data_IF_657445237998
#
_entry.id   IF_657445237998
#
_cell.length_a   1.000
_cell.length_b   1.000
_cell.length_c   1.000
_cell.angle_alpha   90.00
_cell.angle_beta   90.00
_cell.angle_gamma   90.00
#
_symmetry.space_group_name_H-M   'P 1'
#
loop_
_entity.id
_entity.type
_entity.pdbx_description
1 polymer ?
#
# COMPACT_ATOMS: atom_id res chain seq x y z
N UNK A 1 -20.64 2.76 -9.62
CA UNK A 1 -20.12 2.89 -8.68
C UNK A 1 -19.03 1.75 -8.39
N UNK A 2 -17.95 1.82 -8.30
CA UNK A 2 -16.42 1.38 -7.91
C UNK A 2 -16.76 0.04 -6.46
N UNK A 3 -16.88 -1.47 -8.08
CA UNK A 3 -16.71 -2.71 -6.64
C UNK A 3 -15.24 -2.54 -6.13
N UNK A 4 -15.48 -2.55 -4.83
CA UNK A 4 -14.07 -3.14 -4.15
C UNK A 4 -14.12 -4.29 -4.13
N UNK A 5 -13.59 -4.79 -4.33
CA UNK A 5 -13.06 -6.18 -4.15
C UNK A 5 -12.74 -6.79 -2.58
N UNK A 6 -12.58 -6.11 -1.48
CA UNK A 6 -12.52 -6.33 -0.34
C UNK A 6 -13.36 -5.26 0.83
N UNK A 7 -13.97 -5.42 1.72
CA UNK A 7 -14.22 -4.28 2.64
C UNK A 7 -13.07 -3.34 3.52
N UNK A 8 -11.83 -4.15 3.61
CA UNK A 8 -10.80 -3.66 3.64
C UNK A 8 -10.58 -2.41 3.10
N UNK A 9 -10.59 -2.33 1.78
CA UNK A 9 -10.85 -1.78 0.46
C UNK A 9 -11.57 -0.50 0.59
N UNK A 10 -12.50 -1.49 0.44
CA UNK A 10 -13.87 -0.31 0.93
C UNK A 10 -13.62 0.89 2.57
N UNK A 11 -13.14 0.23 3.76
CA UNK A 11 -12.60 1.06 4.41
C UNK A 11 -11.80 2.16 4.79
N UNK A 12 -10.22 1.60 3.70
CA UNK A 12 -9.12 2.54 3.72
C UNK A 12 -10.10 3.82 2.72
N UNK A 13 -10.46 3.42 1.55
CA UNK A 13 -11.36 4.19 0.79
C UNK A 13 -11.52 5.16 1.38
N UNK A 14 -13.13 4.90 2.51
CA UNK A 14 -14.11 5.69 3.33
C UNK A 14 -13.11 6.80 4.46
N UNK A 15 -12.15 6.27 5.01
CA UNK A 15 -11.05 7.18 5.72
C UNK A 15 -10.34 8.15 5.00
N UNK A 16 -10.22 7.42 3.26
CA UNK A 16 -9.32 8.68 2.58
C UNK A 16 -9.76 9.59 2.34
N UNK A 17 -11.67 9.01 1.62
CA UNK A 17 -12.16 10.32 0.95
C UNK A 17 -13.01 11.36 2.29
N UNK A 18 -13.37 11.02 3.62
CA UNK A 18 -13.28 11.53 4.69
C UNK A 18 -12.27 12.64 5.11
N UNK A 19 -10.77 11.95 5.08
CA UNK A 19 -9.33 13.25 5.11
C UNK A 19 -9.45 14.02 4.08
N UNK A 20 -9.78 14.02 2.97
CA UNK A 20 -9.47 14.46 1.71
C UNK A 20 -10.90 15.66 1.47
N UNK A 21 -11.83 15.35 1.99
CA UNK A 21 -13.03 16.28 2.04
C UNK A 21 -12.91 17.54 3.05
N UNK A 22 -12.52 16.90 4.30
CA UNK A 22 -11.96 18.02 5.43
C UNK A 22 -10.91 18.67 4.95
N UNK A 23 -9.99 18.00 4.89
CA UNK A 23 -8.75 18.80 4.03
C UNK A 23 -8.71 19.85 3.07
N UNK A 24 -9.61 19.08 2.17
CA UNK A 24 -10.10 20.61 0.68
C UNK A 24 -11.07 21.68 1.31
N UNK A 25 -12.43 21.51 2.00
CA UNK A 25 -12.92 22.02 3.03
C UNK A 25 -12.71 22.87 3.69
N UNK A 26 -12.15 22.83 4.84
CA UNK A 26 -11.64 22.94 6.13
C UNK A 26 -10.35 23.61 6.19
N UNK A 27 -9.36 22.37 5.65
CA UNK A 27 -7.98 22.49 5.54
C UNK A 27 -7.01 22.03 6.62
N UNK A 28 -6.22 21.58 6.48
CA UNK A 28 -5.43 19.90 7.08
C UNK A 28 -5.53 20.43 8.86
N UNK A 29 -5.72 21.71 9.51
CA UNK A 29 -5.58 22.19 10.81
C UNK A 29 -6.84 21.82 11.23
N UNK A 30 -7.93 21.74 10.68
CA UNK A 30 -9.38 20.91 11.13
C UNK A 30 -9.33 19.62 11.30
N UNK A 31 -8.49 18.80 10.67
CA UNK A 31 -8.24 17.44 11.14
C UNK A 31 -8.35 16.94 12.29
N UNK A 32 -7.05 17.61 12.64
CA UNK A 32 -7.09 17.15 14.73
C UNK A 32 -8.12 17.19 15.46
N UNK A 33 -9.15 17.98 15.08
CA UNK A 33 -10.30 18.49 15.95
C UNK A 33 -11.48 17.05 15.68
N UNK A 34 -11.40 16.77 14.53
CA UNK A 34 -12.18 15.84 13.59
C UNK A 34 -12.24 14.00 13.83
N UNK A 35 -11.05 14.14 14.43
CA UNK A 35 -10.68 12.84 14.06
C UNK A 35 -11.53 11.91 14.97
N UNK A 36 -12.19 11.99 15.68
CA UNK A 36 -13.95 11.34 16.06
C UNK A 36 -14.73 11.18 14.93
N UNK A 37 -15.30 12.37 14.26
CA UNK A 37 -16.06 12.60 13.64
C UNK A 37 -15.91 11.93 12.56
N UNK A 38 -15.06 11.77 11.72
CA UNK A 38 -14.51 11.08 10.71
C UNK A 38 -14.41 9.17 10.93
N UNK A 39 -14.04 8.96 12.38
CA UNK A 39 -14.28 7.94 12.80
C UNK A 39 -15.96 7.37 12.96
N UNK A 40 -16.49 8.07 13.27
CA UNK A 40 -17.80 7.80 13.44
C UNK A 40 -19.02 7.75 12.00
N UNK A 41 -18.19 8.80 11.77
CA UNK A 41 -19.22 8.27 10.23
C UNK A 41 -18.42 7.30 9.23
N UNK A 42 -17.41 7.06 9.41
CA UNK A 42 -16.52 5.95 8.29
C UNK A 42 -17.45 4.55 9.13
N UNK A 43 -17.59 4.25 10.48
CA UNK A 43 -18.27 3.26 10.94
C UNK A 43 -19.11 3.34 11.42
N UNK A 44 -20.14 2.32 11.23
CA UNK A 44 -21.52 2.05 11.70
C UNK A 44 -22.41 2.34 12.75
N UNK A 45 -23.31 2.56 13.15
CA UNK A 45 -23.70 2.96 14.32
C UNK A 45 -24.06 0.88 15.36
N UNK A 46 -23.78 -0.08 14.83
CA UNK A 46 -23.50 -1.17 15.26
C UNK A 46 -22.14 -1.81 15.08
N UNK A 47 -21.49 -2.09 15.69
CA UNK A 47 -19.88 -3.13 15.47
C UNK A 47 -20.64 -4.47 14.08
N UNK A 48 -19.55 -4.16 13.00
CA UNK A 48 -19.57 -4.71 11.68
C UNK A 48 -18.28 -5.50 11.27
N UNK A 49 -17.21 -5.33 12.03
CA UNK A 49 -15.60 -5.55 12.24
C UNK A 49 -14.84 -6.22 13.01
N UNK A 50 -15.59 -6.04 14.33
CA UNK A 50 -14.78 -6.06 15.17
C UNK A 50 -15.89 -6.12 16.50
N UNK A 51 -15.34 -7.09 17.93
CA UNK A 51 -16.27 -7.16 18.76
C UNK A 51 -17.09 -6.06 19.22
N UNK A 52 -16.41 -4.63 19.23
CA UNK A 52 -17.43 -3.70 19.47
C UNK A 52 -16.91 -2.18 18.78
N UNK A 53 -18.33 -1.35 18.64
CA UNK A 53 -17.90 0.15 18.06
C UNK A 53 -16.92 0.43 18.54
N UNK A 54 -16.37 0.57 19.79
CA UNK A 54 -15.29 1.15 20.23
C UNK A 54 -14.12 0.85 19.44
N UNK A 55 -13.50 -0.19 19.86
CA UNK A 55 -12.61 -1.08 19.41
C UNK A 55 -12.54 -0.19 17.70
N UNK A 56 -13.87 -0.62 16.63
CA UNK A 56 -13.46 -0.13 15.16
C UNK A 56 -13.25 1.30 15.30
N UNK A 57 -13.80 2.41 16.32
CA UNK A 57 -13.38 3.47 16.21
C UNK A 57 -12.13 3.59 16.25
N UNK A 58 -11.58 2.96 17.09
CA UNK A 58 -9.87 3.35 17.78
C UNK A 58 -8.46 3.00 16.63
N UNK A 59 -9.42 1.92 16.13
CA UNK A 59 -8.97 1.49 14.52
C UNK A 59 -8.56 2.46 13.30
N UNK A 60 -9.98 2.32 13.36
CA UNK A 60 -10.41 3.79 12.29
C UNK A 60 -9.74 5.23 12.83
N UNK A 61 -9.59 5.43 13.96
CA UNK A 61 -8.34 6.51 14.41
C UNK A 61 -7.17 6.30 14.46
N UNK A 62 -6.57 5.02 14.03
CA UNK A 62 -5.22 4.85 13.79
C UNK A 62 -4.72 4.69 12.46
N UNK A 63 -6.04 4.36 11.34
CA UNK A 63 -6.19 4.82 9.95
C UNK A 63 -6.08 6.27 9.83
N UNK A 64 -6.55 6.46 10.46
CA UNK A 64 -6.67 8.27 9.75
C UNK A 64 -5.00 9.38 10.25
N UNK A 65 -4.41 8.71 11.18
CA UNK A 65 -3.10 8.87 11.46
C UNK A 65 -2.17 8.71 10.08
N UNK A 66 -2.86 7.32 9.54
CA UNK A 66 -1.66 6.94 8.34
C UNK A 66 -2.47 7.76 7.57
N UNK A 67 -3.35 7.83 7.34
CA UNK A 67 -4.01 8.51 5.93
C UNK A 67 -3.31 10.41 6.13
N UNK A 68 -3.36 10.81 7.42
CA UNK A 68 -2.45 12.07 7.74
C UNK A 68 -0.92 11.99 7.22
N UNK A 69 -0.07 10.82 6.88
CA UNK A 69 0.91 10.41 6.42
C UNK A 69 1.45 9.55 7.83
N UNK A 70 1.27 9.00 8.49
CA UNK A 70 1.27 8.09 9.58
C UNK A 70 2.64 8.41 10.40
N UNK A 71 3.46 8.03 10.66
CA UNK A 71 4.79 8.14 11.72
C UNK A 71 5.95 8.61 10.87
N UNK A 72 6.28 9.84 11.04
CA UNK A 72 7.08 10.38 10.62
C UNK A 72 8.36 10.02 10.90
N UNK A 73 8.92 9.12 11.94
CA UNK A 73 10.18 8.87 12.55
C UNK A 73 10.60 7.67 12.09
N UNK A 74 9.71 6.92 11.42
CA UNK A 74 9.49 5.44 10.65
C UNK A 74 9.91 5.74 9.32
N UNK A 75 11.16 5.37 8.85
CA UNK A 75 11.37 5.36 7.10
C UNK A 75 10.53 4.66 5.97
N UNK A 76 9.92 4.08 6.11
CA UNK A 76 8.86 2.77 5.70
C UNK A 76 7.64 3.49 5.66
N UNK A 77 7.23 2.99 4.32
CA UNK A 77 5.96 3.78 3.71
C UNK A 77 4.76 2.66 4.03
N UNK A 78 5.23 1.53 4.15
CA UNK A 78 4.49 0.29 5.04
C UNK A 78 4.46 0.41 6.53
N UNK A 79 3.72 0.25 7.64
CA UNK A 79 2.93 0.90 8.69
C UNK A 79 2.24 -0.42 9.23
N UNK A 80 3.03 -0.80 10.70
CA UNK A 80 1.10 -1.91 11.39
C UNK A 80 0.49 -1.23 11.99
N UNK A 81 -0.97 -1.50 12.07
CA UNK A 81 -2.02 -0.65 13.07
C UNK A 81 -1.80 -2.37 14.34
N UNK A 82 -1.23 -1.92 15.18
CA UNK A 82 -1.02 -2.72 16.79
C UNK A 82 -2.62 -3.43 16.74
N UNK A 83 -3.04 -2.34 17.25
CA UNK A 83 -4.80 -2.40 17.53
C UNK A 83 -5.70 -3.38 16.62
N UNK A 84 -5.09 -3.98 15.68
CA UNK A 84 -5.59 -4.02 14.50
C UNK A 84 -5.31 -5.66 14.21
N UNK A 85 -3.86 -5.84 14.46
CA UNK A 85 -3.41 -7.43 14.25
C UNK A 85 -3.57 -8.29 15.34
N UNK A 86 -5.06 -7.83 15.81
CA UNK A 86 -5.32 -9.02 17.53
C UNK A 86 -5.43 -10.15 17.32
N UNK A 87 -6.29 -10.24 15.87
CA UNK A 87 -7.05 -11.44 15.87
C UNK A 87 -6.13 -12.85 14.64
N UNK A 88 -5.50 -12.68 14.40
CA UNK A 88 -4.44 -13.33 13.93
C UNK A 88 -3.81 -14.34 14.45
N UNK A 89 -3.94 -15.83 14.70
CA UNK A 89 -3.52 -16.62 15.28
C UNK A 89 -1.96 -16.73 14.91
N UNK A 90 -1.24 -17.31 16.33
CA UNK A 90 0.61 -17.13 16.39
C UNK A 90 0.75 -18.32 15.48
N UNK A 91 1.70 -17.77 14.58
CA UNK A 91 2.28 -18.28 13.75
C UNK A 91 3.00 -19.80 14.26
N UNK A 92 3.26 -21.01 13.23
CA UNK A 92 3.60 -22.27 13.77
C UNK A 92 2.26 -22.98 14.21
N UNK A 93 2.83 -24.20 14.73
CA UNK A 93 1.83 -25.19 14.87
C UNK A 93 1.43 -25.11 15.76
N UNK A 94 -0.01 -25.55 15.69
CA UNK A 94 -1.11 -25.20 16.44
C UNK A 94 -2.45 -26.27 16.79
N UNK A 95 -2.60 -26.63 17.67
CA UNK A 95 -3.81 -28.00 18.30
C UNK A 95 -5.01 -27.06 17.58
N UNK A 96 -6.14 -27.55 17.17
CA UNK A 96 -7.23 -27.19 16.40
C UNK A 96 -8.47 -27.76 17.76
N UNK A 97 -9.46 -27.09 18.17
CA UNK A 97 -10.83 -27.92 19.01
C UNK A 97 -10.99 -29.26 17.96
N UNK A 98 -10.50 -29.99 17.02
CA UNK A 98 -10.79 -31.20 16.43
C UNK A 98 -9.53 -31.95 17.10
N UNK A 99 -9.31 -32.22 18.02
CA UNK A 99 -7.84 -32.94 19.14
C UNK A 99 -9.47 -33.57 20.06
N UNK A 100 -8.99 -34.70 19.55
CA UNK A 100 -10.19 -35.66 20.30
C UNK A 100 -9.61 -36.48 22.05
N UNK A 101 -7.99 -35.90 22.19
CA UNK A 101 -7.80 -36.51 23.39
C UNK A 101 -7.71 -37.88 23.60
N UNK A 102 -6.63 -38.47 22.24
CA UNK A 102 -7.00 -40.28 22.15
C UNK A 102 -5.63 -40.25 23.21
N UNK A 103 -5.89 -41.57 23.19
CA UNK A 103 -5.28 -42.42 24.44
C UNK A 103 -3.87 -42.83 23.95
N UNK A 104 -4.11 -42.74 22.43
CA UNK A 104 -2.21 -42.99 22.03
C UNK A 104 -1.38 -42.02 21.86
N UNK A 105 -1.70 -41.03 22.25
CA UNK A 105 -0.79 -39.91 22.19
C UNK A 105 0.58 -39.74 20.97
N UNK A 106 -0.03 -40.12 19.85
CA UNK A 106 1.02 -40.43 19.14
C UNK A 106 1.88 -38.74 18.72
N UNK A 107 0.91 -37.71 19.00
CA UNK A 107 1.80 -36.52 18.70
C UNK A 107 2.80 -36.50 19.57
N UNK A 108 2.83 -36.75 21.04
CA UNK A 108 3.68 -36.35 22.00
C UNK A 108 4.96 -37.53 22.08
N UNK A 109 4.34 -38.80 21.47
CA UNK A 109 5.57 -39.48 21.47
C UNK A 109 6.52 -39.12 20.09
N UNK A 110 5.93 -38.40 18.95
CA UNK A 110 6.63 -38.12 18.02
C UNK A 110 7.30 -36.42 18.10
N UNK A 111 6.89 -35.81 19.13
CA UNK A 111 7.71 -34.95 19.73
C UNK A 111 9.26 -34.80 20.44
N UNK A 112 10.19 -35.18 19.52
CA UNK A 112 11.61 -35.10 20.11
C UNK A 112 11.81 -34.18 21.16
N UNK A 113 11.28 -32.82 20.86
CA UNK A 113 11.75 -31.57 22.10
C UNK A 113 10.36 -31.77 23.04
N UNK A 114 9.72 -32.91 23.69
CA UNK A 114 8.93 -32.44 24.33
C UNK A 114 8.12 -31.27 24.72
N UNK A 115 7.63 -30.56 23.34
CA UNK A 115 6.41 -29.57 23.82
C UNK A 115 5.12 -30.02 23.31
N UNK A 116 4.80 -30.86 23.58
CA UNK A 116 3.18 -31.50 23.66
C UNK A 116 2.83 -32.02 25.13
N UNK A 117 1.97 -31.02 25.91
CA UNK A 117 1.78 -31.33 26.93
C UNK A 117 -0.32 -31.59 26.95
N UNK A 118 -0.59 -32.35 27.94
CA UNK A 118 -2.17 -32.26 27.93
C UNK A 118 -2.89 -31.94 28.82
N UNK A 119 -4.01 -31.25 28.26
CA UNK A 119 -4.55 -30.75 29.50
C UNK A 119 -5.54 -31.76 30.83
N UNK A 120 -6.63 -31.23 31.49
CA UNK A 120 -7.59 -31.92 32.13
C UNK A 120 -8.38 -32.75 31.32
N UNK A 121 -8.44 -32.09 30.28
CA UNK A 121 -9.22 -32.94 29.24
C UNK A 121 -8.91 -34.10 28.09
N UNK A 122 -7.73 -33.84 28.42
CA UNK A 122 -6.89 -34.80 27.46
C UNK A 122 -6.32 -34.10 25.93
N UNK A 123 -6.65 -33.01 26.15
CA UNK A 123 -6.74 -32.32 24.73
C UNK A 123 -4.60 -31.91 24.67
N UNK A 124 -4.34 -31.74 23.84
CA UNK A 124 -3.21 -31.54 23.33
C UNK A 124 -2.59 -29.89 23.26
N UNK A 125 -1.86 -29.71 23.79
CA UNK A 125 -1.29 -28.17 23.83
C UNK A 125 0.26 -28.18 23.62
N UNK A 126 0.87 -27.20 22.23
CA UNK A 126 2.13 -27.08 21.72
C UNK A 126 2.67 -26.04 22.72
N UNK A 127 3.89 -26.05 23.78
CA UNK A 127 4.99 -25.23 24.39
C UNK A 127 5.21 -24.89 23.09
N UNK A 128 5.02 -23.02 22.90
CA UNK A 128 6.08 -22.70 21.65
C UNK A 128 7.40 -22.33 22.22
N UNK A 129 7.70 -22.16 23.48
CA UNK A 129 8.91 -21.80 24.07
C UNK A 129 9.87 -23.26 23.47
N UNK A 130 9.13 -24.68 23.56
CA UNK A 130 10.43 -25.56 22.97
C UNK A 130 9.92 -26.15 21.67
N UNK A 131 8.80 -25.21 21.16
CA UNK A 131 8.34 -26.11 19.78
C UNK A 131 9.21 -25.18 18.66
N UNK A 132 10.24 -26.40 18.00
CA UNK A 132 10.96 -25.87 16.69
C UNK A 132 10.21 -26.32 15.48
N UNK A 133 8.79 -25.69 15.00
CA UNK A 133 7.91 -26.13 14.16
C UNK A 133 8.22 -27.15 13.20
N UNK A 134 8.98 -28.26 13.64
CA UNK A 134 9.40 -29.38 12.30
C UNK A 134 8.24 -29.88 12.12
N UNK A 135 6.68 -30.17 12.27
CA UNK A 135 5.61 -30.73 12.31
C UNK A 135 5.39 -32.04 12.39
N UNK A 136 6.29 -33.08 12.93
CA UNK A 136 5.88 -34.44 13.27
C UNK A 136 4.97 -34.67 13.94
N UNK A 137 4.74 -34.01 14.93
CA UNK A 137 3.19 -34.46 15.53
C UNK A 137 1.86 -34.36 15.00
N UNK A 138 1.77 -33.04 14.10
CA UNK A 138 1.08 -32.78 12.75
C UNK A 138 0.72 -34.28 11.46
N UNK A 139 1.88 -34.50 11.37
CA UNK A 139 2.19 -36.10 10.21
C UNK A 139 1.23 -36.89 11.07
N UNK A 140 1.50 -37.09 12.20
CA UNK A 140 0.92 -38.59 13.09
C UNK A 140 -0.21 -38.57 13.73
N UNK A 141 -1.00 -37.03 13.54
CA UNK A 141 -2.20 -36.60 14.00
C UNK A 141 -3.21 -37.69 12.88
N UNK A 142 -4.36 -38.55 13.70
CA UNK A 142 -5.29 -39.14 12.71
C UNK A 142 -6.49 -38.32 12.62
N UNK A 143 -6.66 -36.93 13.44
CA UNK A 143 -7.57 -36.53 13.30
C UNK A 143 -7.12 -34.85 12.69
N UNK A 144 -6.11 -35.58 11.67
CA UNK A 144 -5.33 -33.64 11.33
C UNK A 144 -6.23 -32.60 12.05
N UNK A 145 -6.00 -32.82 13.52
CA UNK A 145 -6.15 -31.51 14.66
C UNK A 145 -4.51 -31.01 14.88
N UNK A 146 -3.91 -30.75 14.16
CA UNK A 146 -2.65 -30.11 14.35
C UNK A 146 -2.04 -29.63 13.00
N UNK A 147 -2.42 -28.20 12.92
CA UNK A 147 -2.07 -27.83 11.92
C UNK A 147 -1.44 -26.74 11.96
N UNK A 148 -0.20 -26.11 10.83
CA UNK A 148 0.79 -25.19 10.76
C UNK A 148 0.19 -23.72 10.19
N UNK A 149 0.40 -22.57 11.28
CA UNK A 149 -0.49 -21.10 10.83
C UNK A 149 0.65 -20.40 10.33
N UNK A 150 0.59 -20.02 9.15
CA UNK A 150 1.19 -18.76 8.86
C UNK A 150 0.45 -17.39 8.47
N UNK A 151 0.43 -16.27 9.04
CA UNK A 151 -0.23 -15.41 8.62
C UNK A 151 -0.02 -15.13 7.68
N UNK A 152 -0.66 -14.45 6.86
CA UNK A 152 -1.09 -13.71 5.60
C UNK A 152 0.04 -13.05 5.18
N UNK A 153 0.22 -11.99 5.82
CA UNK A 153 1.47 -10.93 5.86
C UNK A 153 2.52 -11.24 5.65
N UNK A 154 3.22 -12.69 6.09
CA UNK A 154 4.79 -13.40 6.38
C UNK A 154 4.88 -14.14 4.66
N UNK A 155 3.65 -14.66 4.92
CA UNK A 155 3.39 -15.81 3.69
C UNK A 155 3.55 -15.10 2.53
N UNK A 156 3.32 -13.69 2.60
CA UNK A 156 3.22 -12.84 1.04
C UNK A 156 4.59 -12.07 1.34
N UNK A 157 5.54 -11.98 2.03
CA UNK A 157 6.67 -10.96 2.32
C UNK A 157 7.48 -12.34 1.89
N UNK A 158 7.75 -11.96 0.44
CA UNK A 158 9.01 -12.94 -0.06
C UNK A 158 10.24 -12.59 0.36
N UNK A 159 10.65 -11.46 0.74
CA UNK A 159 11.94 -11.35 1.74
C UNK A 159 12.15 -11.68 3.41
N UNK A 160 11.23 -11.68 3.62
CA UNK A 160 10.57 -12.19 4.82
C UNK A 160 11.06 -10.95 5.76
N UNK A 161 10.63 -10.39 5.61
CA UNK A 161 10.87 -8.88 6.70
C UNK A 161 9.51 -8.12 7.49
N UNK A 162 9.09 -9.36 7.33
CA UNK A 162 8.02 -9.57 9.01
C UNK A 162 7.84 -10.78 9.59
N UNK A 163 7.91 -10.80 10.75
CA UNK A 163 8.28 -11.24 11.59
C UNK A 163 6.79 -10.53 12.81
N UNK A 164 6.89 -11.62 14.75
CA UNK A 164 5.83 -11.48 15.42
C UNK A 164 6.32 -10.63 16.66
N UNK A 165 5.91 -9.43 17.37
CA UNK A 165 6.57 -8.74 18.04
C UNK A 165 6.85 -9.72 19.35
N UNK A 166 7.75 -9.90 19.86
CA UNK A 166 7.76 -10.44 21.29
C UNK A 166 6.81 -10.30 22.18
N UNK A 167 6.05 -9.52 22.11
CA UNK A 167 4.67 -9.14 22.97
C UNK A 167 3.52 -10.18 23.62
N UNK A 168 2.76 -9.69 24.30
CA UNK A 168 0.99 -10.66 24.83
C UNK A 168 0.01 -10.63 23.65
N UNK A 169 0.31 -9.78 22.88
CA UNK A 169 -1.00 -9.23 21.37
C UNK A 169 -0.07 -9.71 20.00
N UNK A 170 1.29 -9.76 20.49
CA UNK A 170 1.74 -10.97 19.05
C UNK A 170 1.82 -10.09 17.91
N UNK A 171 1.57 -8.60 17.82
CA UNK A 171 1.60 -7.77 16.63
C UNK A 171 2.90 -8.18 15.74
N UNK A 172 1.91 -7.97 14.06
CA UNK A 172 3.31 -8.11 13.36
C UNK A 172 4.12 -6.84 13.17
N UNK A 173 5.70 -7.16 13.02
CA UNK A 173 6.79 -5.95 12.95
C UNK A 173 7.31 -6.52 11.63
N UNK A 174 7.87 -5.17 11.43
CA UNK A 174 8.35 -5.20 9.97
C UNK A 174 9.79 -4.35 10.33
N UNK A 175 10.96 -5.74 9.91
CA UNK A 175 12.36 -5.06 9.75
C UNK A 175 12.38 -3.79 8.55
N UNK A 176 12.98 -2.85 8.48
CA UNK A 176 13.00 -1.52 8.17
C UNK A 176 14.27 -2.10 7.27
N UNK A 177 15.18 -2.73 8.16
CA UNK A 177 16.49 -3.24 6.88
C UNK A 177 16.10 -4.12 5.62
N UNK A 178 15.04 -4.84 5.79
CA UNK A 178 15.03 -5.78 5.09
C UNK A 178 13.38 -5.55 4.10
N UNK A 179 12.97 -4.46 4.15
CA UNK A 179 11.44 -4.42 3.53
C UNK A 179 12.05 -3.21 2.33
N UNK A 180 11.45 -3.94 1.33
CA UNK A 180 11.77 -2.81 0.33
C UNK A 180 10.14 -2.27 -0.32
N UNK A 181 9.21 -1.92 0.69
CA UNK A 181 7.95 -0.90 0.48
C UNK A 181 7.21 -1.61 -0.54
N UNK A 182 7.07 -3.10 -1.05
CA UNK A 182 6.34 -3.17 -1.98
C UNK A 182 4.74 -3.39 -2.23
N UNK A 183 4.03 -3.79 -0.74
CA UNK A 183 2.60 -3.56 -0.45
C UNK A 183 1.98 -4.58 -0.40
N UNK A 184 2.87 -5.80 -0.63
CA UNK A 184 2.54 -7.13 -0.99
C UNK A 184 1.63 -7.66 0.38
N UNK A 185 2.76 -7.35 1.78
CA UNK A 185 1.91 -7.56 3.34
C UNK A 185 0.49 -7.05 3.34
N UNK A 186 0.62 -5.65 2.84
CA UNK A 186 -1.18 -4.78 3.05
C UNK A 186 -2.06 -5.31 2.27
N UNK A 187 -1.39 -6.13 1.15
CA UNK A 187 -3.10 -6.72 -0.12
C UNK A 187 -3.55 -7.72 0.75
N UNK A 188 -2.05 -8.32 1.21
CA UNK A 188 -2.63 -9.63 2.09
C UNK A 188 -3.07 -9.39 3.13
N UNK A 189 -3.28 -8.67 4.13
CA UNK A 189 -3.83 -8.41 5.50
C UNK A 189 -5.35 -8.70 5.44
N UNK A 190 -6.22 -9.51 5.80
CA UNK A 190 -7.31 -9.93 6.24
C UNK A 190 -7.96 -8.68 6.83
N UNK A 191 -7.29 -8.50 7.79
CA UNK A 191 -7.70 -7.17 8.46
C UNK A 191 -7.39 -6.15 8.20
N UNK A 192 -6.51 -5.61 7.67
CA UNK A 192 -6.58 -4.39 6.84
C UNK A 192 -5.04 -3.56 7.97
N UNK A 193 -4.67 -4.41 8.71
CA UNK A 193 -3.79 -3.89 10.09
C UNK A 193 -2.88 -3.43 9.57
N UNK A 194 -1.88 -3.95 8.19
CA UNK A 194 -1.23 -3.63 7.17
C UNK A 194 -1.14 -2.56 6.13
N UNK A 195 -1.14 -1.17 6.39
CA UNK A 195 -1.13 -0.22 5.34
C UNK A 195 -0.05 0.51 5.00
N UNK A 196 -0.44 1.28 3.86
CA UNK A 196 0.72 2.52 3.66
C UNK A 196 0.30 3.41 4.02
N UNK A 197 1.36 4.56 4.30
CA UNK A 197 1.37 6.00 4.68
C UNK A 197 0.63 6.75 3.08
N UNK A 198 -0.21 7.57 3.49
CA UNK A 198 -1.10 8.30 2.16
C UNK A 198 -0.02 9.43 2.37
N UNK A 199 0.02 10.08 1.01
CA UNK A 199 0.32 11.17 0.75
C UNK A 199 -0.78 12.20 0.29
N UNK A 200 -1.98 12.06 0.73
CA UNK A 200 -2.93 12.63 0.21
C UNK A 200 -3.15 14.02 0.27
N UNK A 201 -2.87 14.46 1.87
CA UNK A 201 -2.58 15.71 2.41
C UNK A 201 -1.95 16.55 1.65
N UNK A 202 -0.32 16.16 1.19
CA UNK A 202 0.86 16.35 0.86
C UNK A 202 0.20 17.01 -0.72
N UNK A 203 -0.38 16.23 -1.35
CA UNK A 203 -1.25 16.55 -2.64
C UNK A 203 -2.26 17.75 -3.01
N UNK A 204 -3.07 17.66 -1.92
CA UNK A 204 -4.08 19.10 -1.56
C UNK A 204 -3.39 20.00 -0.97
N UNK A 205 -2.29 19.74 -0.45
CA UNK A 205 -1.54 21.21 -0.18
C UNK A 205 -0.87 21.73 -1.42
N UNK A 206 -0.45 20.78 -2.38
CA UNK A 206 0.47 21.44 -3.47
C UNK A 206 -0.58 21.81 -4.63
N UNK A 207 -1.52 21.29 -4.59
CA UNK A 207 -2.96 22.02 -5.21
C UNK A 207 -3.48 23.11 -4.84
N UNK A 208 -3.76 23.71 -3.82
CA UNK A 208 -4.44 24.41 -2.68
C UNK A 208 -3.28 25.70 -3.28
N UNK A 209 -2.22 25.20 -2.95
CA UNK A 209 -0.97 26.40 -3.17
C UNK A 209 -0.45 26.83 -4.40
N UNK A 210 -0.91 26.17 -5.59
CA UNK A 210 -0.50 26.51 -6.78
C UNK A 210 -1.98 27.47 -7.58
N UNK A 211 -2.64 27.59 -6.90
CA UNK A 211 -3.80 28.39 -6.95
C UNK A 211 -4.32 28.24 -8.41
N UNK A 212 -4.48 27.11 -8.71
CA UNK A 212 -5.18 26.52 -10.23
C UNK A 212 -4.20 27.09 -11.29
N UNK A 213 -2.99 27.30 -10.96
CA UNK A 213 -1.68 27.81 -11.60
C UNK A 213 -1.16 29.26 -11.74
N UNK A 214 -1.58 29.36 -11.18
CA UNK A 214 -1.64 30.93 -10.68
C UNK A 214 0.13 31.17 -10.40
N UNK A 215 0.71 30.78 -9.14
CA UNK A 215 1.39 30.44 -8.33
C UNK A 215 2.47 29.22 -9.22
N UNK A 216 2.09 28.09 -9.76
CA UNK A 216 2.86 27.52 -10.34
C UNK A 216 2.37 26.06 -11.41
N UNK A 217 2.38 25.36 -12.51
CA UNK A 217 1.67 24.17 -12.85
C UNK A 217 1.74 23.16 -11.76
N UNK A 218 0.72 22.58 -11.79
CA UNK A 218 0.84 20.93 -10.91
C UNK A 218 0.63 19.91 -12.26
N UNK A 219 1.61 18.68 -12.40
CA UNK A 219 1.55 18.00 -13.50
C UNK A 219 0.84 16.57 -13.01
N UNK A 220 0.07 15.72 -13.53
CA UNK A 220 -0.26 14.82 -13.08
C UNK A 220 0.50 13.68 -13.82
N UNK A 221 1.51 12.99 -13.16
CA UNK A 221 1.87 11.66 -14.08
C UNK A 221 1.44 10.93 -13.82
N UNK A 222 0.76 9.99 -14.72
CA UNK A 222 -0.12 9.05 -14.62
C UNK A 222 0.15 7.63 -14.98
N UNK A 223 0.14 7.04 -13.98
CA UNK A 223 0.65 4.79 -14.58
C UNK A 223 -0.23 4.43 -15.92
N UNK A 224 0.34 3.97 -16.59
CA UNK A 224 -0.46 3.13 -18.03
C UNK A 224 -1.62 2.39 -17.32
N UNK A 225 -1.66 1.86 -16.32
CA UNK A 225 -2.40 1.08 -15.78
C UNK A 225 -3.29 1.72 -14.96
N UNK A 226 -3.45 2.99 -15.05
CA UNK A 226 -4.75 4.23 -14.84
C UNK A 226 -5.79 3.38 -15.75
N UNK A 227 -6.06 2.96 -17.14
CA UNK A 227 -6.75 2.65 -17.89
C UNK A 227 -7.78 1.46 -17.26
N UNK A 228 -6.92 0.56 -16.86
CA UNK A 228 -7.58 -0.59 -16.09
C UNK A 228 -8.24 -0.22 -14.79
N UNK A 229 -8.01 0.42 -13.94
CA UNK A 229 -8.53 1.27 -12.79
C UNK A 229 -9.50 1.58 -12.55
N UNK A 230 -10.20 2.36 -13.91
CA UNK A 230 -11.69 3.31 -13.48
C UNK A 230 -12.18 2.58 -14.66
N UNK A 231 -12.69 1.44 -14.35
CA UNK A 231 -13.19 0.29 -15.66
C UNK A 231 -14.86 0.96 -15.44
N UNK A 232 -15.46 1.59 -14.62
CA UNK A 232 -17.01 2.18 -14.85
C UNK A 232 -16.69 3.78 -15.31
N UNK A 233 -15.53 4.36 -15.93
CA UNK A 233 -15.20 5.82 -16.36
C UNK A 233 -14.46 5.54 -17.75
N UNK A 234 -14.63 6.38 -18.94
CA UNK A 234 -14.07 6.76 -19.95
C UNK A 234 -12.49 7.29 -19.25
N UNK A 235 -11.25 7.31 -20.36
CA UNK A 235 -10.30 7.28 -19.79
C UNK A 235 -9.99 8.97 -19.91
N UNK A 236 -10.62 9.45 -20.89
CA UNK A 236 -10.71 10.83 -21.00
C UNK A 236 -11.69 11.61 -20.14
N UNK A 237 -12.45 10.74 -19.66
CA UNK A 237 -13.22 11.43 -18.09
C UNK A 237 -12.41 11.65 -16.76
N UNK A 238 -11.23 10.18 -16.76
CA UNK A 238 -10.58 10.28 -15.62
C UNK A 238 -9.66 11.20 -15.60
N UNK A 239 -9.03 12.00 -16.84
CA UNK A 239 -8.03 12.54 -17.31
C UNK A 239 -8.76 14.13 -16.64
N UNK A 240 -9.81 14.23 -17.48
CA UNK A 240 -10.75 15.75 -16.81
C UNK A 240 -11.17 15.78 -15.20
N UNK A 241 -11.42 14.93 -14.77
CA UNK A 241 -11.66 15.01 -13.25
C UNK A 241 -10.14 15.10 -12.37
N UNK A 242 -8.84 14.44 -12.88
CA UNK A 242 -7.98 14.97 -12.45
C UNK A 242 -7.47 16.33 -13.00
N UNK A 243 -7.91 17.14 -14.14
CA UNK A 243 -7.16 18.22 -14.50
C UNK A 243 -8.41 19.28 -13.54
N UNK A 244 -9.62 19.22 -13.36
CA UNK A 244 -10.56 19.66 -13.03
C UNK A 244 -10.21 19.93 -10.90
N UNK A 245 -9.77 18.67 -10.66
CA UNK A 245 -9.26 19.06 -9.19
C UNK A 245 -7.92 20.00 -9.07
N UNK A 246 -7.58 20.61 -10.05
CA UNK A 246 -6.77 21.62 -10.16
C UNK A 246 -5.20 21.97 -10.57
N UNK A 247 -5.17 20.29 -11.42
CA UNK A 247 -3.81 19.94 -12.09
C UNK A 247 -3.67 20.57 -13.48
N UNK A 248 -3.07 21.26 -13.75
CA UNK A 248 -2.25 21.53 -15.35
C UNK A 248 -2.87 21.20 -16.38
N UNK A 249 -1.99 19.80 -16.20
CA UNK A 249 -1.83 19.09 -16.97
C UNK A 249 -1.65 17.60 -16.67
N UNK A 250 -2.27 16.31 -17.46
CA UNK A 250 -2.01 15.19 -17.57
C UNK A 250 -1.12 14.04 -18.14
N UNK A 251 -0.53 14.08 -17.75
CA UNK A 251 1.11 13.74 -18.71
C UNK A 251 1.31 12.02 -18.56
N UNK A 252 1.68 10.80 -19.58
CA UNK A 252 1.72 9.51 -19.31
C UNK A 252 2.93 9.27 -19.10
N UNK A 253 3.38 8.46 -17.61
CA UNK A 253 4.73 8.10 -17.52
C UNK A 253 4.98 6.83 -18.75
N UNK A 254 4.74 6.64 -19.44
CA UNK A 254 4.74 5.69 -20.62
C UNK A 254 5.92 6.47 -21.46
N UNK A 255 6.10 7.88 -21.76
CA UNK A 255 6.78 8.72 -22.13
C UNK A 255 7.95 8.50 -21.56
N UNK A 256 8.22 8.82 -20.33
CA UNK A 256 9.67 8.61 -19.27
C UNK A 256 10.05 7.35 -19.86
N UNK A 257 9.01 5.96 -19.93
CA UNK A 257 9.47 4.74 -20.48
C UNK A 257 10.80 4.72 -21.49
N UNK A 258 10.09 5.10 -22.54
CA UNK A 258 10.89 5.07 -23.91
C UNK A 258 11.86 6.43 -23.73
N UNK A 259 11.86 7.61 -22.94
CA UNK A 259 13.42 8.17 -22.91
C UNK A 259 14.31 7.12 -22.06
N UNK A 260 14.25 6.43 -20.89
CA UNK A 260 14.63 5.14 -19.81
C UNK A 260 14.90 4.19 -20.94
N UNK A 261 14.30 3.31 -22.03
CA UNK A 261 14.14 2.21 -22.50
C UNK A 261 15.97 2.97 -23.72
N UNK A 262 15.70 4.03 -24.28
CA UNK A 262 16.64 4.39 -24.96
C UNK A 262 17.98 4.58 -24.13
N UNK A 263 18.02 5.34 -23.32
CA UNK A 263 19.40 5.06 -22.30
C UNK A 263 19.80 3.95 -22.30
N UNK A 264 19.08 3.19 -21.25
CA UNK A 264 19.18 1.97 -21.02
C UNK A 264 19.81 0.43 -21.94
N UNK A 265 19.22 0.73 -23.56
CA UNK A 265 19.55 0.15 -24.88
C UNK A 265 21.25 0.58 -24.73
N UNK A 266 21.57 1.77 -24.81
CA UNK A 266 23.21 2.46 -24.50
C UNK A 266 24.15 2.14 -23.72
N UNK A 267 23.74 2.00 -22.42
CA UNK A 267 23.76 1.56 -21.04
C UNK A 267 24.41 -0.45 -21.16
N UNK A 268 23.10 -1.06 -22.32
CA UNK A 268 23.44 -2.43 -22.03
C UNK A 268 24.14 -2.79 -23.31
N UNK A 269 24.78 -1.91 -24.02
CA UNK A 269 25.68 -2.46 -25.25
C UNK A 269 27.22 -2.01 -24.73
N UNK A 270 27.45 -0.92 -23.63
CA UNK A 270 28.32 -0.91 -23.17
C UNK A 270 29.06 -1.80 -22.27
N UNK A 271 27.93 -2.05 -21.20
CA UNK A 271 27.90 -2.94 -20.30
C UNK A 271 27.86 -4.22 -20.75
N UNK A 272 26.86 -4.97 -21.53
CA UNK A 272 27.19 -6.16 -21.92
C UNK A 272 25.76 -7.30 -21.21
N UNK A 273 25.67 -6.63 -19.80
CA UNK A 273 24.57 -7.28 -19.05
C UNK A 273 24.04 -6.31 -18.41
N UNK A 274 22.95 -5.92 -17.75
CA UNK A 274 22.05 -4.82 -17.15
C UNK A 274 20.65 -5.53 -16.81
N UNK A 275 20.50 -4.85 -15.93
CA UNK A 275 19.01 -5.03 -14.93
C UNK A 275 18.44 -3.68 -14.93
N UNK A 276 16.99 -3.47 -15.45
CA UNK A 276 16.32 -2.13 -15.62
C UNK A 276 16.24 -1.88 -14.13
N UNK A 277 16.34 -0.76 -13.58
CA UNK A 277 16.14 0.73 -12.67
C UNK A 277 14.35 0.63 -12.61
N UNK A 278 13.48 0.02 -13.54
CA UNK A 278 12.37 0.90 -13.69
C UNK A 278 11.29 0.76 -11.90
N UNK A 279 11.59 -0.65 -11.37
CA UNK A 279 11.00 -0.90 -10.03
C UNK A 279 11.36 -0.24 -9.12
N UNK A 280 11.55 0.09 -8.00
CA UNK A 280 12.19 0.47 -6.76
C UNK A 280 12.37 -0.79 -6.10
N UNK A 281 11.36 -1.19 -6.26
CA UNK A 281 11.09 -2.53 -4.79
C UNK A 281 12.32 -3.28 -5.39
N UNK A 282 12.52 -3.69 -7.10
CA UNK A 282 13.16 -4.65 -7.56
C UNK A 282 14.89 -4.10 -7.19
N UNK A 283 15.05 -2.69 -7.14
CA UNK A 283 16.38 -2.11 -7.31
C UNK A 283 16.81 -2.53 -5.61
N UNK A 284 16.10 -2.06 -4.53
CA UNK A 284 16.21 -1.90 -3.20
C UNK A 284 16.19 -3.85 -2.97
N UNK A 285 15.90 -4.47 -3.37
CA UNK A 285 15.75 -6.24 -3.38
C UNK A 285 17.48 -6.81 -3.66
N UNK A 286 17.51 -6.09 -4.93
CA UNK A 286 18.76 -6.44 -5.46
C UNK A 286 19.97 -5.58 -4.13
N UNK A 287 20.12 -4.40 -3.48
CA UNK A 287 20.95 -3.75 -3.40
C UNK A 287 20.72 -4.77 -1.69
N UNK A 288 19.95 -4.80 -0.89
CA UNK A 288 19.91 -5.66 0.31
C UNK A 288 20.13 -6.82 0.38
N UNK A 289 19.49 -7.81 -0.74
CA UNK A 289 20.39 -9.53 -0.83
C UNK A 289 21.67 -9.59 -1.67
N UNK A 290 21.67 -9.03 -2.74
CA UNK A 290 22.58 -9.63 -3.51
C UNK A 290 23.44 -7.89 -4.26
N UNK A 291 24.79 -7.73 -3.20
CA UNK A 291 25.08 -6.28 -3.48
C UNK A 291 26.04 -6.70 -4.48
N UNK A 292 26.51 -7.96 -4.74
CA UNK A 292 28.09 -7.69 -5.81
C UNK A 292 26.92 -7.90 -7.29
N UNK A 293 25.41 -7.98 -7.20
CA UNK A 293 24.68 -7.18 -8.42
C UNK A 293 24.74 -5.70 -8.75
N UNK A 294 24.74 -4.95 -7.35
CA UNK A 294 24.07 -3.33 -7.46
C UNK A 294 24.79 -2.94 -9.22
N UNK A 295 25.88 -3.27 -9.41
CA UNK A 295 26.94 -2.96 -10.51
C UNK A 295 26.07 -2.73 -11.92
N UNK A 296 25.21 -4.00 -11.94
CA UNK A 296 24.06 -4.53 -12.64
C UNK A 296 23.01 -3.44 -13.20
N UNK A 297 22.72 -3.07 -12.21
CA UNK A 297 21.47 -2.23 -12.52
C UNK A 297 21.69 -1.23 -12.84
N UNK A 298 20.82 -0.69 -13.86
CA UNK A 298 20.33 0.69 -14.66
C UNK A 298 20.89 1.77 -14.19
N UNK A 299 21.82 2.82 -14.02
CA UNK A 299 21.94 3.92 -13.73
C UNK A 299 21.00 4.80 -14.16
N UNK A 300 19.99 4.68 -14.98
CA UNK A 300 19.02 5.50 -15.22
C UNK A 300 18.07 5.97 -14.38
N UNK A 301 17.61 7.15 -14.23
CA UNK A 301 16.13 7.17 -13.18
C UNK A 301 15.11 6.43 -13.97
N UNK A 302 13.87 5.83 -12.66
CA UNK A 302 12.97 5.30 -13.53
C UNK A 302 12.55 6.35 -14.30
N UNK A 303 11.69 5.31 -14.76
CA UNK A 303 10.36 6.15 -15.92
C UNK A 303 9.43 7.49 -15.17
N UNK A 304 9.09 7.15 -14.09
CA UNK A 304 8.39 8.46 -12.96
C UNK A 304 9.61 9.35 -12.80
N UNK A 305 10.88 8.87 -12.96
CA UNK A 305 11.07 10.22 -12.01
C UNK A 305 12.52 10.82 -13.73
N UNK A 306 12.16 9.90 -14.59
CA UNK A 306 12.76 10.70 -15.94
C UNK A 306 11.98 11.39 -16.85
N UNK A 307 10.38 11.81 -16.80
CA UNK A 307 9.65 11.89 -17.23
C UNK A 307 9.17 12.98 -16.05
N UNK A 308 9.44 13.03 -14.55
CA UNK A 308 9.17 14.36 -14.10
C UNK A 308 10.29 15.17 -13.60
N UNK A 309 11.60 14.37 -14.29
CA UNK A 309 12.77 15.37 -14.85
C UNK A 309 12.58 16.46 -16.20
N UNK A 310 12.29 15.69 -16.97
CA UNK A 310 11.60 16.43 -18.34
C UNK A 310 10.47 17.87 -18.25
N UNK A 311 9.62 17.39 -17.39
CA UNK A 311 8.88 18.20 -17.45
C UNK A 311 9.28 19.70 -16.62
N UNK A 312 10.35 19.31 -15.31
CA UNK A 312 10.99 20.58 -14.71
C UNK A 312 11.79 21.33 -15.12
N UNK A 313 12.71 20.25 -16.40
CA UNK A 313 13.80 21.04 -17.48
C UNK A 313 12.76 22.15 -18.04
N UNK A 314 11.42 21.41 -18.16
CA UNK A 314 10.83 22.78 -19.16
C UNK A 314 9.92 23.81 -19.05
N UNK A 315 9.36 23.57 -17.51
CA UNK A 315 8.95 24.42 -16.79
C UNK A 315 9.64 24.20 -15.25
N UNK A 316 10.41 24.95 -14.94
CA UNK A 316 11.32 25.15 -13.31
C UNK A 316 10.38 25.13 -12.64
N UNK A 317 9.51 26.22 -12.43
CA UNK A 317 8.52 26.34 -11.24
C UNK A 317 7.46 25.34 -10.82
N UNK A 318 7.79 23.89 -12.17
CA UNK A 318 6.20 22.69 -12.08
C UNK A 318 6.42 21.99 -10.57
N UNK A 319 5.34 21.59 -10.02
CA UNK A 319 5.04 20.56 -9.10
C UNK A 319 4.72 19.12 -10.16
N UNK A 320 5.23 18.44 -9.65
CA UNK A 320 5.00 17.47 -10.51
C UNK A 320 4.51 16.07 -9.20
N UNK A 321 3.61 15.50 -9.59
CA UNK A 321 2.55 14.51 -8.59
C UNK A 321 2.45 13.17 -9.38
N UNK A 322 3.05 12.19 -9.17
CA UNK A 322 2.79 10.64 -9.79
C UNK A 322 1.47 9.97 -9.08
N UNK A 323 0.96 9.33 -10.00
CA UNK A 323 -0.28 8.77 -9.89
C UNK A 323 -0.18 7.26 -10.83
N UNK A 324 -0.06 6.09 -9.42
CA UNK A 324 -0.02 5.07 -9.73
C UNK A 324 -0.56 3.70 -9.20
N UNK A 325 -0.23 2.80 -8.96
CA UNK A 325 -0.30 1.93 -8.38
C UNK A 325 0.40 0.69 -7.16
N UNK A 326 1.50 1.86 -6.95
CA UNK A 326 2.94 1.24 -6.53
C UNK A 326 3.04 1.99 -5.08
N UNK A 327 3.25 1.33 -3.82
CA UNK A 327 3.75 2.15 -2.97
C UNK A 327 5.08 2.28 -2.35
N UNK A 328 5.93 1.12 -3.35
CA UNK A 328 7.52 1.90 -3.55
C UNK A 328 7.96 2.68 -4.10
N UNK A 329 6.86 3.61 -5.13
CA UNK A 329 7.63 4.94 -5.91
C UNK A 329 7.23 5.55 -4.21
N UNK A 330 6.45 5.41 -3.94
CA UNK A 330 6.35 7.10 -2.46
C UNK A 330 7.49 6.62 -1.50
N UNK A 331 8.15 5.70 -1.54
CA UNK A 331 9.38 5.78 -0.91
C UNK A 331 10.64 6.28 -1.85
N UNK A 332 10.36 5.99 -3.44
CA UNK A 332 11.47 6.19 -4.25
C UNK A 332 11.86 7.72 -4.53
N UNK A 333 10.43 8.58 -4.53
CA UNK A 333 10.15 9.63 -4.41
C UNK A 333 11.03 10.50 -3.12
N UNK A 334 10.97 10.00 -2.07
CA UNK A 334 11.96 10.49 -1.28
C UNK A 334 13.94 10.05 -1.23
N UNK A 335 13.88 9.95 -1.79
CA UNK A 335 15.60 9.29 -2.26
C UNK A 335 15.83 10.72 -2.68
N UNK A 336 17.27 10.90 -2.48
CA UNK A 336 17.72 12.55 -2.81
C UNK A 336 18.03 12.71 -4.15
N UNK A 337 18.12 11.54 -5.01
CA UNK A 337 18.54 11.59 -6.20
C UNK A 337 16.87 11.91 -7.28
N UNK A 338 15.69 12.07 -6.40
CA UNK A 338 14.53 11.41 -7.45
C UNK A 338 13.41 12.72 -6.69
N UNK A 339 14.11 13.11 -5.19
CA UNK A 339 12.86 14.25 -4.70
C UNK A 339 13.35 15.52 -5.21
N UNK A 340 14.17 15.80 -5.80
CA UNK A 340 14.34 17.19 -6.82
C UNK A 340 13.37 17.38 -7.90
N UNK A 341 12.63 15.84 -8.49
CA UNK A 341 11.96 15.86 -9.52
C UNK A 341 10.33 15.86 -9.45
N UNK A 342 10.00 15.10 -8.18
CA UNK A 342 9.09 14.38 -7.67
C UNK A 342 8.79 14.98 -6.55
N UNK A 343 7.69 15.51 -6.60
CA UNK A 343 6.83 16.09 -5.42
C UNK A 343 6.25 15.45 -4.31
N UNK A 344 5.13 14.44 -5.23
CA UNK A 344 4.17 13.70 -4.41
C UNK A 344 4.12 12.50 -4.86
N UNK A 345 3.60 11.55 -4.58
CA UNK A 345 3.14 10.18 -5.20
C UNK A 345 2.13 9.65 -4.47
N UNK A 346 0.88 9.75 -5.12
CA UNK A 346 -0.44 9.33 -5.14
C UNK A 346 -0.41 7.35 -5.60
N UNK A 347 -1.63 6.72 -4.79
CA UNK A 347 -1.78 5.51 -4.92
C UNK A 347 -3.26 5.85 -6.07
N UNK A 348 -4.12 4.80 -7.11
CA UNK A 348 -5.16 4.93 -7.70
C UNK A 348 -5.99 5.32 -6.36
N UNK A 349 -6.27 4.60 -5.33
CA UNK A 349 -7.05 4.83 -4.13
C UNK A 349 -7.04 5.85 -3.18
N UNK A 350 -6.34 6.54 -3.07
CA UNK A 350 -6.06 8.38 -2.76
C UNK A 350 -6.78 9.09 -3.77
N UNK A 351 -5.99 9.03 -5.15
CA UNK A 351 -6.85 9.50 -6.56
C UNK A 351 -8.20 9.26 -6.45
N UNK A 352 -8.64 8.30 -6.33
CA UNK A 352 -10.41 8.26 -6.34
C UNK A 352 -11.31 8.86 -5.05
N UNK A 353 -10.29 8.38 -3.58
CA UNK A 353 -10.77 9.48 -2.41
C UNK A 353 -11.05 10.80 -3.02
N UNK A 354 -9.67 11.25 -3.76
CA UNK A 354 -9.80 12.71 -3.78
C UNK A 354 -10.32 13.43 -4.78
N UNK A 355 -10.79 12.68 -5.67
CA UNK A 355 -11.76 12.64 -6.84
C UNK A 355 -13.12 12.94 -5.95
N UNK A 356 -13.81 11.41 -5.63
CA UNK A 356 -14.86 11.35 -4.54
C UNK A 356 -14.84 12.23 -3.52
N UNK A 357 -14.24 12.51 -2.67
CA UNK A 357 -14.11 13.78 -2.08
C UNK A 357 -14.70 15.15 -2.64
N UNK A 358 -14.24 15.66 -3.97
CA UNK A 358 -14.81 16.82 -4.44
C UNK A 358 -16.01 17.31 -4.69
N UNK A 359 -16.59 18.16 -5.65
CA UNK A 359 -17.54 18.51 -5.90
C UNK A 359 -17.88 18.47 -7.61
N UNK A 360 -16.29 17.37 -7.86
CA UNK A 360 -16.58 16.72 -9.53
C UNK A 360 -17.27 15.67 -9.38
N UNK A 361 -17.49 14.85 -8.26
CA UNK A 361 -17.49 13.27 -8.37
C UNK A 361 -18.83 13.04 -9.12
N UNK A 362 -19.88 13.79 -9.57
CA UNK A 362 -21.12 13.51 -10.02
C UNK A 362 -20.78 13.42 -11.50
N UNK A 363 -19.66 13.69 -11.89
CA UNK A 363 -18.70 13.96 -13.46
C UNK A 363 -18.15 12.93 -13.99
N UNK A 364 -18.01 11.86 -12.95
CA UNK A 364 -17.28 10.51 -13.34
C UNK A 364 -18.59 9.57 -12.70
N UNK A 365 -19.29 9.37 -12.16
CA UNK A 365 -20.52 9.05 -12.07
C UNK A 365 -21.64 9.00 -12.86
N UNK A 366 -22.25 10.13 -13.28
CA UNK A 366 -23.21 10.22 -14.46
C UNK A 366 -22.80 10.05 -15.97
N UNK A 367 -21.78 9.67 -16.11
CA UNK A 367 -21.63 9.32 -17.54
C UNK A 367 -21.94 10.42 -18.47
N UNK A 368 -21.05 11.62 -17.90
CA UNK A 368 -21.36 12.36 -19.04
C UNK A 368 -19.92 12.85 -20.27
N UNK A 369 -20.97 12.75 -21.42
CA UNK A 369 -19.81 13.19 -22.42
C UNK A 369 -19.19 14.53 -22.69
N UNK A 370 -18.27 14.51 -21.92
CA UNK A 370 -17.41 15.63 -21.81
C UNK A 370 -16.74 15.46 -23.29
N UNK A 371 -16.93 16.63 -24.31
CA UNK A 371 -16.44 16.41 -25.54
C UNK A 371 -14.50 16.69 -25.11
N UNK A 372 -13.69 16.09 -25.51
CA UNK A 372 -11.91 16.34 -25.38
C UNK A 372 -11.66 17.30 -26.30
N UNK A 373 -11.51 18.65 -25.45
CA UNK A 373 -11.15 19.87 -26.65
C UNK A 373 -9.82 20.07 -26.40
N UNK A 374 -9.12 18.86 -27.33
CA UNK A 374 -7.89 19.04 -27.31
C UNK A 374 -7.12 19.57 -28.41
N UNK A 375 -6.26 20.07 -28.51
CA UNK A 375 -5.21 20.65 -30.09
C UNK A 375 -5.90 19.06 -31.15
N UNK A 376 -5.39 19.20 -32.47
CA UNK A 376 -6.13 18.52 -33.43
C UNK A 376 -4.75 17.76 -33.55
N UNK A 377 -4.32 16.89 -32.61
CA UNK A 377 -3.16 15.89 -33.09
C UNK A 377 -2.28 14.97 -31.56
N UNK A 378 -3.39 15.72 -30.48
CA UNK A 378 -3.51 14.85 -29.35
C UNK A 378 -4.23 13.33 -29.04
N UNK A 379 -3.68 12.63 -29.88
CA UNK A 379 -4.35 10.99 -29.52
C UNK A 379 -5.85 10.85 -29.49
N UNK A 380 -6.30 10.87 -30.88
CA UNK A 380 -7.91 10.97 -30.85
C UNK A 380 -7.87 9.35 -31.84
N UNK A 381 -7.25 8.22 -31.08
CA UNK A 381 -8.14 6.95 -31.78
C UNK A 381 -9.59 6.74 -31.14
N UNK A 382 -10.00 6.38 -32.05
CA UNK A 382 -11.64 6.12 -31.97
C UNK A 382 -12.08 5.04 -31.13
#
# INVERSE_FOLDING_TARGET
MRKFDTKVQLLKYKVLREVARIAFDEGEFSLANNFNDIAKTVTSDKATMRCCIYKERAIVAERIKLACGGNRANPNIIEVIDIACDECPASGYQVSHDCRGCIAHRCESACRKGAISFDENQKAHIDKTKCVNCGQCAKVCPYSAISNYTRPCEKACKIKAISMADSEENPAQIDNNKCINCGACSYACPFGAIMDKSFILDAIRILKDSNKGDGFNVYAVVAPSIASQFVYAKLGQVVTAIKKLGFYSVVEAALGADIVAYSESKELAEKGFLTSSCCPAFVDYVKKFYPKLTENISHNLSPMAAIAKYIKETDETAKVIFIGPCTAKKAEAKQERVAQYVDCVLTFEELQALIDSSKYTPLIHQGLNIVIAGAPNAGKSS
#
